data_IF_415920027972
#
_entry.id   IF_415920027972
#
_cell.length_a   1.000
_cell.length_b   1.000
_cell.length_c   1.000
_cell.angle_alpha   90.00
_cell.angle_beta   90.00
_cell.angle_gamma   90.00
#
_symmetry.space_group_name_H-M   'P 1'
#
loop_
_entity.id
_entity.type
_entity.pdbx_description
1 polymer ?
#
# COMPACT_ATOMS: atom_id res chain seq x y z
N UNK A 1 -45.57 -25.25 2.36
CA UNK A 1 -45.27 -24.18 1.62
C UNK A 1 -46.27 -24.68 0.14
N UNK A 2 -48.00 -23.56 -0.07
CA UNK A 2 -48.21 -23.72 -0.73
C UNK A 2 -48.30 -22.45 -1.87
N UNK A 3 -48.70 -22.48 -3.47
CA UNK A 3 -48.74 -21.83 -4.44
C UNK A 3 -50.01 -20.88 -4.20
N UNK A 4 -49.92 -19.33 -3.81
CA UNK A 4 -51.17 -18.61 -3.16
C UNK A 4 -51.35 -17.26 -4.39
N UNK A 5 -51.59 -17.52 -5.82
CA UNK A 5 -51.65 -16.97 -6.54
C UNK A 5 -50.45 -15.86 -6.96
N UNK A 6 -50.85 -14.96 -7.52
CA UNK A 6 -49.86 -14.18 -8.18
C UNK A 6 -50.31 -12.43 -7.26
N UNK A 7 -48.91 -11.73 -7.36
CA UNK A 7 -48.98 -10.93 -6.97
C UNK A 7 -48.10 -9.64 -7.70
N UNK A 8 -48.81 -8.49 -8.43
CA UNK A 8 -48.00 -7.97 -9.56
C UNK A 8 -46.92 -8.54 -10.21
N UNK A 9 -47.45 -10.00 -10.87
CA UNK A 9 -47.10 -10.79 -11.74
C UNK A 9 -45.96 -11.55 -11.31
N UNK A 10 -45.72 -11.68 -9.64
CA UNK A 10 -44.88 -12.59 -9.53
C UNK A 10 -45.63 -13.81 -8.31
N UNK A 11 -45.18 -14.99 -8.72
CA UNK A 11 -45.98 -16.18 -7.72
C UNK A 11 -45.81 -15.46 -6.55
N UNK A 12 -46.75 -15.44 -5.43
CA UNK A 12 -46.82 -15.37 -4.32
C UNK A 12 -47.17 -17.33 -3.52
N UNK A 13 -46.31 -16.93 -2.21
CA UNK A 13 -46.68 -18.65 -1.67
C UNK A 13 -47.67 -18.17 -0.30
N UNK A 14 -48.07 -19.07 0.82
CA UNK A 14 -48.43 -18.99 1.65
C UNK A 14 -47.68 -20.17 2.79
N UNK A 15 -47.29 -20.09 3.83
CA UNK A 15 -47.07 -20.68 4.96
C UNK A 15 -47.79 -21.52 5.34
N UNK A 16 -47.60 -23.23 4.95
CA UNK A 16 -48.73 -23.94 5.59
C UNK A 16 -49.08 -23.52 7.53
N UNK A 17 -47.93 -23.23 8.06
CA UNK A 17 -47.82 -23.44 9.75
C UNK A 17 -48.46 -22.11 10.10
N UNK A 18 -47.89 -20.69 9.44
CA UNK A 18 -48.29 -19.54 9.87
C UNK A 18 -48.91 -18.50 9.10
N UNK A 19 -49.86 -19.74 7.84
CA UNK A 19 -50.64 -18.59 7.04
C UNK A 19 -49.61 -17.16 6.66
N UNK A 20 -48.55 -16.84 6.56
CA UNK A 20 -47.96 -15.96 6.11
C UNK A 20 -47.35 -16.07 4.50
N UNK A 21 -48.21 -15.10 4.27
CA UNK A 21 -47.91 -14.88 2.91
C UNK A 21 -46.72 -13.95 2.11
N UNK A 22 -46.00 -15.17 1.12
CA UNK A 22 -44.38 -14.01 0.81
C UNK A 22 -44.46 -14.35 -1.00
N UNK A 23 -43.59 -13.43 -0.99
CA UNK A 23 -43.64 -13.69 -2.52
C UNK A 23 -41.76 -14.70 -2.69
N UNK A 24 -42.24 -15.59 -3.61
CA UNK A 24 -40.56 -16.43 -3.45
C UNK A 24 -39.79 -15.70 -4.64
N UNK A 25 -38.30 -16.26 -3.97
CA UNK A 25 -36.97 -15.86 -5.13
C UNK A 25 -36.59 -14.98 -4.46
N UNK A 26 -34.90 -14.89 -4.86
CA UNK A 26 -34.20 -13.74 -4.54
C UNK A 26 -34.41 -12.49 -5.90
N UNK A 27 -34.63 -11.48 -5.78
CA UNK A 27 -35.01 -10.29 -6.36
C UNK A 27 -34.35 -9.61 -6.28
N UNK A 28 -32.93 -9.74 -6.45
CA UNK A 28 -31.99 -9.60 -6.75
C UNK A 28 -30.39 -10.40 -6.20
N UNK A 29 -29.21 -10.43 -6.94
CA UNK A 29 -27.99 -11.29 -6.41
C UNK A 29 -27.50 -10.09 -5.24
N UNK A 30 -27.21 -10.59 -4.45
CA UNK A 30 -26.46 -9.77 -3.32
C UNK A 30 -25.48 -9.82 -3.90
N UNK A 31 -25.10 -11.25 -3.76
CA UNK A 31 -23.11 -10.92 -4.44
C UNK A 31 -22.54 -10.07 -5.71
N UNK A 32 -23.51 -10.76 -6.55
CA UNK A 32 -23.62 -9.72 -7.92
C UNK A 32 -23.18 -7.82 -7.47
N UNK A 33 -24.66 -7.68 -6.43
CA UNK A 33 -24.65 -6.36 -6.06
C UNK A 33 -23.45 -5.79 -5.09
N UNK A 34 -22.85 -6.68 -4.68
CA UNK A 34 -21.45 -6.36 -3.78
C UNK A 34 -20.33 -6.26 -5.13
N UNK A 35 -19.84 -7.24 -5.49
CA UNK A 35 -18.95 -7.06 -6.28
C UNK A 35 -18.87 -6.48 -7.34
N UNK A 36 -20.21 -5.26 -8.16
CA UNK A 36 -20.34 -4.42 -8.78
C UNK A 36 -20.08 -3.32 -7.93
N UNK A 37 -20.18 -3.40 -6.72
CA UNK A 37 -20.27 -2.07 -5.92
C UNK A 37 -18.67 -1.70 -5.77
N UNK A 38 -18.36 -3.11 -5.43
CA UNK A 38 -16.59 -3.08 -5.03
C UNK A 38 -15.57 -3.12 -5.85
N UNK A 39 -15.65 -3.96 -7.26
CA UNK A 39 -15.02 -3.97 -8.10
C UNK A 39 -15.54 -2.87 -9.70
N UNK A 40 -16.66 -3.17 -9.92
CA UNK A 40 -17.42 -2.24 -11.15
C UNK A 40 -17.70 -0.98 -10.54
N UNK A 41 -17.32 0.11 -9.74
CA UNK A 41 -17.09 1.21 -9.38
C UNK A 41 -18.99 1.89 -9.09
N UNK A 42 -19.81 0.72 -9.04
CA UNK A 42 -21.48 1.39 -9.17
C UNK A 42 -21.62 1.94 -7.86
N UNK A 43 -22.13 2.97 -8.01
CA UNK A 43 -22.44 3.91 -7.10
C UNK A 43 -23.95 3.08 -6.38
N UNK A 44 -24.80 3.62 -5.49
CA UNK A 44 -25.98 2.82 -4.44
C UNK A 44 -26.75 3.57 -5.89
N UNK A 45 -26.95 4.43 -6.31
CA UNK A 45 -27.86 5.20 -6.96
C UNK A 45 -28.36 4.37 -8.05
N UNK A 46 -26.81 3.99 -9.06
CA UNK A 46 -26.77 3.23 -10.10
C UNK A 46 -27.30 1.74 -9.59
N UNK A 47 -26.57 1.24 -8.79
CA UNK A 47 -27.34 -0.26 -8.71
C UNK A 47 -28.75 -0.42 -8.05
N UNK A 48 -29.31 0.91 -7.41
CA UNK A 48 -30.93 1.47 -7.06
C UNK A 48 -31.60 1.38 -8.37
N UNK A 49 -30.71 1.85 -9.05
CA UNK A 49 -31.58 1.89 -10.65
C UNK A 49 -31.57 0.04 -11.60
N UNK A 50 -30.82 -0.35 -11.77
CA UNK A 50 -30.43 -1.26 -12.15
C UNK A 50 -31.29 -2.50 -11.48
N UNK A 51 -31.28 -2.43 -10.29
CA UNK A 51 -32.00 -3.58 -9.58
C UNK A 51 -33.41 -3.06 -9.22
N UNK A 52 -34.13 -2.35 -9.50
CA UNK A 52 -35.58 -1.75 -9.25
C UNK A 52 -35.80 -1.04 -7.48
N UNK A 53 -35.18 -1.13 -7.21
CA UNK A 53 -35.03 -0.52 -5.71
C UNK A 53 -34.54 0.51 -5.42
N UNK A 54 -34.65 0.88 -3.97
CA UNK A 54 -34.39 2.25 -3.10
C UNK A 54 -32.80 1.74 -2.81
N UNK A 55 -32.53 3.09 -2.79
CA UNK A 55 -30.83 3.25 -2.49
C UNK A 55 -30.90 2.89 -1.00
N UNK A 56 -31.73 3.23 -0.38
CA UNK A 56 -31.50 2.21 1.24
C UNK A 56 -31.69 1.21 0.97
N UNK A 57 -31.92 0.31 0.20
CA UNK A 57 -32.41 -1.07 0.04
C UNK A 57 -30.63 -2.09 -0.53
N UNK A 58 -30.36 -1.09 -1.52
CA UNK A 58 -28.72 -1.25 -1.75
C UNK A 58 -27.93 -1.24 -0.58
N UNK A 59 -28.15 0.08 0.61
CA UNK A 59 -26.96 -0.38 1.43
C UNK A 59 -27.66 -0.93 2.33
N UNK A 60 -28.65 -1.63 2.84
CA UNK A 60 -28.69 -2.93 3.58
C UNK A 60 -28.95 -3.87 2.94
N UNK A 61 -28.75 -3.96 1.95
CA UNK A 61 -27.67 -5.50 1.12
C UNK A 61 -26.35 -5.40 1.68
N UNK A 62 -25.49 -4.35 1.02
CA UNK A 62 -24.24 -4.60 1.19
C UNK A 62 -23.97 -4.39 2.51
N UNK A 63 -24.83 -3.68 3.44
CA UNK A 63 -24.03 -3.49 5.01
C UNK A 63 -24.58 -5.36 5.32
N UNK A 64 -25.41 -6.13 5.07
CA UNK A 64 -25.14 -7.30 5.62
C UNK A 64 -24.64 -8.53 4.84
N UNK A 65 -23.81 -7.80 3.74
CA UNK A 65 -22.78 -8.98 3.13
C UNK A 65 -21.60 -9.14 4.33
N UNK A 66 -21.63 -10.21 4.88
CA UNK A 66 -19.87 -11.04 5.54
C UNK A 66 -19.20 -10.71 4.92
N UNK A 67 -18.08 -9.69 5.36
CA UNK A 67 -16.34 -10.05 4.44
C UNK A 67 -15.39 -11.16 4.59
N UNK A 68 -15.15 -11.48 3.51
CA UNK A 68 -14.57 -12.62 3.14
C UNK A 68 -12.95 -12.64 3.72
N UNK A 69 -12.14 -13.56 4.72
CA UNK A 69 -11.04 -13.91 4.67
C UNK A 69 -9.89 -14.74 3.92
N UNK A 70 -9.26 -14.67 3.39
CA UNK A 70 -8.45 -15.50 2.94
C UNK A 70 -7.61 -16.66 4.33
N UNK A 71 -7.92 -17.67 4.58
CA UNK A 71 -7.21 -18.92 5.24
C UNK A 71 -6.12 -19.44 4.98
N UNK A 72 -6.03 -19.37 3.52
CA UNK A 72 -4.46 -20.24 3.39
C UNK A 72 -3.69 -19.58 2.64
N UNK A 73 -2.37 -19.39 3.54
CA UNK A 73 -1.24 -18.44 2.98
C UNK A 73 0.03 -19.61 2.94
N UNK A 74 0.84 -18.81 1.89
CA UNK A 74 2.17 -19.40 1.35
C UNK A 74 2.81 -19.97 3.04
N UNK A 75 3.55 -20.67 2.75
CA UNK A 75 4.26 -20.81 3.91
C UNK A 75 5.87 -20.14 4.24
N UNK A 76 6.01 -19.55 2.92
CA UNK A 76 7.19 -18.78 2.62
C UNK A 76 6.75 -17.44 2.22
N UNK A 77 7.19 -15.98 2.34
CA UNK A 77 6.89 -15.25 2.20
C UNK A 77 8.48 -14.00 1.77
N UNK A 78 8.00 -13.40 0.54
CA UNK A 78 9.13 -12.04 0.65
C UNK A 78 7.92 -11.00 1.02
N UNK A 79 7.85 -10.12 2.24
CA UNK A 79 6.89 -9.41 2.70
C UNK A 79 7.24 -7.93 2.09
N UNK A 80 6.08 -7.49 1.56
CA UNK A 80 6.23 -5.98 1.28
C UNK A 80 5.51 -5.44 2.12
N UNK A 81 5.89 -4.32 3.07
CA UNK A 81 5.03 -3.46 3.47
C UNK A 81 5.11 -2.27 3.54
N UNK A 82 4.08 -1.39 3.53
CA UNK A 82 3.85 -0.15 3.81
C UNK A 82 2.10 0.41 4.47
N UNK A 83 2.17 1.42 4.40
CA UNK A 83 0.91 2.28 5.18
C UNK A 83 0.05 3.34 4.35
N UNK A 84 -0.89 3.06 3.68
CA UNK A 84 -1.90 4.62 3.27
C UNK A 84 -2.92 4.76 3.95
N UNK A 85 -3.06 6.07 3.74
CA UNK A 85 -3.73 7.14 4.59
C UNK A 85 -4.89 7.42 3.73
N UNK A 86 -6.39 7.42 4.40
CA UNK A 86 -8.21 7.54 4.00
C UNK A 86 -7.82 9.23 5.02
N UNK A 87 -7.18 10.48 4.42
CA UNK A 87 -7.87 11.73 5.00
C UNK A 87 -6.66 12.13 6.11
N UNK A 88 -6.86 12.85 7.48
CA UNK A 88 -6.59 12.90 8.71
C UNK A 88 -7.28 11.57 9.58
N UNK A 89 -7.93 10.40 9.14
CA UNK A 89 -8.97 10.04 9.58
C UNK A 89 -8.29 9.03 10.63
N UNK A 90 -7.68 8.10 9.69
CA UNK A 90 -6.54 6.97 9.93
C UNK A 90 -5.92 6.20 8.72
N UNK A 91 -5.53 5.02 8.70
CA UNK A 91 -4.32 4.37 8.03
C UNK A 91 -5.06 3.53 8.21
N UNK A 92 -3.98 2.61 6.58
CA UNK A 92 -3.97 0.96 6.67
C UNK A 92 -2.49 0.70 6.49
N UNK A 93 -1.98 -0.20 7.23
CA UNK A 93 -0.91 -0.83 6.86
C UNK A 93 -0.90 -2.45 6.50
N UNK A 94 -0.43 -2.33 5.26
CA UNK A 94 -0.50 -3.46 5.16
C UNK A 94 0.92 -4.10 4.58
N UNK A 95 0.91 -5.84 4.63
CA UNK A 95 1.59 -6.93 4.99
C UNK A 95 1.50 -7.81 3.33
N UNK A 96 2.22 -7.50 2.01
CA UNK A 96 1.67 -8.48 1.15
C UNK A 96 2.78 -9.41 0.50
N UNK A 97 2.77 -10.81 0.43
CA UNK A 97 3.93 -11.60 -0.70
C UNK A 97 3.97 -10.68 -1.68
N UNK A 98 5.47 -10.61 -1.94
CA UNK A 98 5.59 -10.50 -3.58
C UNK A 98 5.47 -11.01 -4.86
N UNK A 99 5.22 -12.89 -3.64
CA UNK A 99 5.24 -13.63 -4.96
C UNK A 99 3.93 -13.85 -5.50
N UNK A 100 3.30 -14.10 -4.27
CA UNK A 100 1.57 -14.47 -4.38
C UNK A 100 0.99 -13.29 -4.91
N UNK A 101 0.95 -12.44 -4.05
CA UNK A 101 0.38 -11.13 -4.51
C UNK A 101 -0.78 -11.01 -3.04
N UNK A 102 -0.69 -11.92 -2.52
CA UNK A 102 -1.59 -11.88 -1.09
C UNK A 102 -1.64 -11.03 0.18
N UNK A 103 -2.57 -10.54 0.62
CA UNK A 103 -2.10 -9.95 2.08
C UNK A 103 -2.67 -11.13 2.78
N UNK A 104 -1.07 -11.13 3.61
CA UNK A 104 -0.83 -11.70 5.08
C UNK A 104 -1.08 -11.31 5.73
N UNK A 105 -1.20 -9.59 6.05
CA UNK A 105 -1.41 -9.09 7.29
C UNK A 105 -1.49 -7.87 6.82
N UNK A 106 -3.32 -6.94 7.75
CA UNK A 106 -3.41 -5.56 7.77
C UNK A 106 -3.78 -5.23 9.39
N UNK A 107 -3.45 -4.21 9.46
CA UNK A 107 -4.50 -3.06 10.64
C UNK A 107 -4.31 -1.67 10.28
N UNK A 108 -5.71 -1.87 10.85
CA UNK A 108 -6.04 0.10 11.19
C UNK A 108 -4.85 0.86 11.63
N UNK A 109 -4.48 1.95 11.57
CA UNK A 109 -3.37 2.50 12.55
C UNK A 109 -3.95 4.21 12.55
N UNK A 110 -4.15 4.78 13.05
CA UNK A 110 -4.17 6.09 13.60
C UNK A 110 -2.44 7.06 12.79
N UNK A 111 -1.36 6.21 13.13
CA UNK A 111 -0.07 7.15 12.99
C UNK A 111 0.51 5.48 12.77
N UNK A 112 1.77 5.92 11.74
CA UNK A 112 2.81 4.61 11.46
C UNK A 112 3.44 5.24 12.44
N UNK A 113 4.03 3.86 13.05
CA UNK A 113 4.92 3.50 13.98
C UNK A 113 5.69 2.25 13.40
N UNK A 114 7.19 2.22 13.94
CA UNK A 114 8.36 1.13 14.21
C UNK A 114 7.74 0.02 14.41
N UNK A 115 7.22 -0.16 15.77
CA UNK A 115 6.09 -0.92 16.36
C UNK A 115 4.63 -1.63 16.19
N UNK A 116 4.52 -1.02 15.18
CA UNK A 116 3.60 -1.52 14.62
C UNK A 116 3.58 -2.07 13.08
N UNK A 117 4.73 -2.12 12.37
CA UNK A 117 5.45 -2.72 11.45
C UNK A 117 6.22 -3.93 12.07
N UNK A 118 6.59 -3.84 13.43
CA UNK A 118 7.20 -5.32 14.07
C UNK A 118 6.04 -6.26 14.37
N UNK A 119 4.88 -5.27 15.12
CA UNK A 119 3.84 -5.92 15.36
C UNK A 119 3.25 -6.74 14.54
N UNK A 120 3.32 -6.33 13.16
CA UNK A 120 2.43 -7.31 11.82
C UNK A 120 3.49 -8.53 11.46
N UNK A 121 5.06 -8.02 11.45
CA UNK A 121 5.60 -8.97 11.17
C UNK A 121 5.19 -10.09 12.09
N UNK A 122 5.72 -9.80 13.40
CA UNK A 122 5.63 -11.36 14.65
C UNK A 122 4.31 -11.97 14.23
N UNK A 123 2.98 -11.23 14.07
CA UNK A 123 1.82 -11.25 13.54
C UNK A 123 1.46 -12.52 12.45
N UNK A 124 2.23 -12.33 11.50
CA UNK A 124 2.27 -13.14 10.32
C UNK A 124 3.40 -14.17 10.28
N UNK A 125 4.36 -14.20 11.17
CA UNK A 125 5.26 -15.12 11.82
C UNK A 125 4.66 -16.39 12.27
N UNK A 126 3.73 -15.88 13.57
CA UNK A 126 2.74 -16.48 14.36
C UNK A 126 2.28 -17.57 13.53
N UNK A 127 1.42 -17.04 12.43
CA UNK A 127 0.65 -18.03 11.26
C UNK A 127 1.41 -19.16 10.88
N UNK A 128 2.72 -19.14 11.03
CA UNK A 128 3.69 -20.17 10.57
C UNK A 128 4.13 -19.86 9.18
N UNK A 129 4.36 -18.88 9.14
CA UNK A 129 5.06 -17.90 7.86
C UNK A 129 6.15 -18.34 7.79
N UNK A 130 6.81 -18.73 7.46
CA UNK A 130 8.65 -18.00 7.15
C UNK A 130 8.62 -16.81 6.47
N UNK A 131 9.29 -15.72 7.30
CA UNK A 131 9.59 -14.39 6.39
C UNK A 131 11.17 -14.90 6.08
N UNK A 132 10.99 -14.77 4.66
CA UNK A 132 12.47 -15.07 3.46
C UNK A 132 12.86 -13.27 3.74
N UNK A 133 12.26 -12.40 3.62
CA UNK A 133 12.52 -11.09 3.20
C UNK A 133 11.96 -9.71 3.51
N UNK A 134 11.82 -8.93 3.98
CA UNK A 134 11.35 -7.75 4.25
C UNK A 134 11.96 -6.14 3.05
N UNK A 135 10.55 -5.55 2.43
CA UNK A 135 10.75 -4.69 1.64
C UNK A 135 9.98 -3.46 2.01
N UNK A 136 10.72 -2.44 2.53
CA UNK A 136 9.47 -1.42 2.88
C UNK A 136 10.39 0.22 2.62
N UNK A 137 9.56 1.23 3.45
CA UNK A 137 9.95 2.35 2.75
C UNK A 137 11.62 2.19 3.77
N UNK A 138 12.68 3.62 3.43
CA UNK A 138 13.48 3.96 4.29
C UNK A 138 13.27 4.83 5.40
N UNK A 139 11.65 4.44 6.48
CA UNK A 139 11.70 5.03 7.89
C UNK A 139 12.52 4.73 8.76
N UNK A 140 13.24 6.05 9.28
CA UNK A 140 13.88 6.30 10.29
C UNK A 140 14.30 5.34 11.51
N UNK A 141 14.93 4.17 11.49
CA UNK A 141 15.01 2.97 12.89
C UNK A 141 14.09 1.94 12.32
N UNK A 142 13.38 2.26 11.41
CA UNK A 142 12.48 1.20 10.25
C UNK A 142 13.53 -0.58 9.87
N UNK A 143 14.57 -0.13 9.04
CA UNK A 143 15.54 -0.92 8.64
C UNK A 143 16.23 -1.15 9.73
N UNK A 144 16.57 -1.21 11.00
CA UNK A 144 17.59 -2.34 11.53
C UNK A 144 16.64 -3.04 13.20
N UNK A 145 15.10 -3.05 12.57
CA UNK A 145 14.56 -3.60 13.34
C UNK A 145 14.53 -5.01 13.00
N UNK A 146 14.87 -5.54 12.21
CA UNK A 146 14.00 -7.23 11.86
C UNK A 146 15.61 -7.92 11.60
N UNK A 147 16.08 -8.03 13.04
CA UNK A 147 17.20 -9.10 13.15
C UNK A 147 17.35 -10.45 12.50
N UNK A 148 18.14 -10.45 11.60
CA UNK A 148 18.67 -12.40 11.18
C UNK A 148 17.38 -12.37 9.49
N UNK A 149 16.70 -11.05 9.06
CA UNK A 149 15.82 -11.13 8.31
C UNK A 149 16.41 -10.11 6.93
N UNK A 150 16.83 -10.45 6.19
CA UNK A 150 17.19 -9.50 4.95
C UNK A 150 16.19 -8.77 4.68
N UNK A 151 16.75 -7.04 4.64
CA UNK A 151 15.94 -5.89 4.31
C UNK A 151 15.93 -5.41 3.10
N UNK A 152 15.67 -5.16 2.33
CA UNK A 152 15.64 -3.83 1.03
C UNK A 152 15.27 -2.88 1.71
N UNK A 153 15.52 -1.82 1.00
CA UNK A 153 15.10 -0.30 1.53
C UNK A 153 14.25 -0.28 -0.39
N UNK A 154 13.20 -0.04 -0.24
CA UNK A 154 12.42 0.14 -1.84
C UNK A 154 13.75 1.78 -2.55
N UNK A 155 13.74 0.99 -3.70
CA UNK A 155 14.53 1.90 -4.35
C UNK A 155 14.29 3.11 -4.97
N UNK A 156 12.28 2.94 -5.12
CA UNK A 156 11.66 4.25 -5.64
C UNK A 156 11.36 5.07 -4.50
N UNK A 157 11.35 4.77 -3.39
CA UNK A 157 11.13 5.46 -2.25
C UNK A 157 12.79 6.33 -1.99
N UNK A 158 13.66 5.75 -2.10
CA UNK A 158 14.87 6.20 -1.97
C UNK A 158 15.34 7.58 -3.09
N UNK A 159 14.68 7.41 -4.10
CA UNK A 159 14.77 8.09 -5.46
C UNK A 159 13.73 9.58 -4.91
N UNK A 160 12.93 9.32 -4.64
CA UNK A 160 11.82 10.26 -4.27
C UNK A 160 12.36 10.97 -2.87
N UNK A 161 13.08 10.44 -1.91
CA UNK A 161 13.37 10.99 -0.87
C UNK A 161 14.62 12.56 -1.53
N UNK A 162 15.43 11.74 -2.36
CA UNK A 162 16.29 12.30 -3.30
C UNK A 162 15.80 13.15 -4.04
N UNK A 163 15.09 13.40 -4.81
CA UNK A 163 13.87 14.40 -5.37
C UNK A 163 13.70 15.30 -4.63
N UNK A 164 13.23 15.19 -3.56
CA UNK A 164 12.67 16.35 -2.75
C UNK A 164 13.93 16.90 -2.04
N UNK A 165 15.22 16.82 -1.79
CA UNK A 165 16.34 17.52 -1.60
C UNK A 165 16.68 18.47 -3.11
N UNK A 166 16.64 17.62 -4.36
CA UNK A 166 17.26 17.84 -4.99
C UNK A 166 16.64 18.62 -6.70
N UNK A 167 14.84 18.28 -6.43
CA UNK A 167 13.89 18.98 -7.37
C UNK A 167 13.84 17.61 -8.49
N UNK A 168 13.11 17.62 -9.30
CA UNK A 168 12.59 16.65 -10.70
C UNK A 168 14.29 17.92 -11.72
N UNK A 169 13.98 18.98 -11.54
CA UNK A 169 15.32 20.32 -12.78
C UNK A 169 15.98 20.13 -11.97
N UNK A 170 17.36 20.14 -11.02
CA UNK A 170 18.23 20.92 -10.58
C UNK A 170 18.78 21.84 -11.38
N UNK A 171 19.53 22.92 -11.18
CA UNK A 171 19.92 23.96 -11.78
C UNK A 171 21.53 23.45 -11.97
N UNK A 172 22.23 22.98 -10.63
CA UNK A 172 23.23 23.06 -10.19
C UNK A 172 24.02 21.75 -10.77
N UNK A 173 24.94 22.06 -11.25
CA UNK A 173 25.41 20.84 -12.30
C UNK A 173 25.79 19.81 -11.02
N UNK A 174 26.36 19.54 -10.41
CA UNK A 174 26.68 18.65 -8.99
C UNK A 174 25.31 18.13 -8.90
N UNK A 175 24.12 18.70 -8.95
CA UNK A 175 22.99 18.46 -8.03
C UNK A 175 22.14 17.48 -9.70
N UNK A 176 22.55 17.47 -11.00
CA UNK A 176 22.21 17.33 -12.19
C UNK A 176 22.82 15.93 -12.59
N UNK A 177 24.24 15.63 -12.07
CA UNK A 177 24.67 15.07 -12.23
C UNK A 177 24.13 14.07 -10.87
N UNK A 178 24.51 13.98 -9.47
CA UNK A 178 23.66 13.17 -8.65
C UNK A 178 22.24 12.77 -9.35
N UNK A 179 21.29 14.02 -9.71
CA UNK A 179 20.06 13.19 -9.82
C UNK A 179 20.24 11.90 -11.31
N UNK A 180 21.16 12.20 -12.47
CA UNK A 180 20.84 11.20 -13.69
C UNK A 180 21.42 9.48 -12.67
N UNK A 181 22.57 10.11 -11.80
CA UNK A 181 23.24 8.98 -11.11
C UNK A 181 22.16 8.02 -10.43
N UNK A 182 21.34 8.63 -9.56
CA UNK A 182 20.12 8.42 -8.68
C UNK A 182 19.22 7.51 -9.21
N UNK A 183 19.00 8.11 -10.59
CA UNK A 183 17.76 7.16 -12.26
C UNK A 183 18.20 6.13 -12.71
N UNK A 184 19.54 5.91 -12.13
CA UNK A 184 20.13 4.59 -12.26
C UNK A 184 20.16 3.65 -10.98
N UNK A 185 19.29 3.49 -9.86
CA UNK A 185 19.55 2.64 -8.63
C UNK A 185 18.86 1.42 -9.02
N UNK A 186 17.71 1.78 -9.84
CA UNK A 186 16.85 0.45 -10.24
C UNK A 186 17.31 -0.57 -11.28
N UNK A 187 18.15 0.01 -12.11
CA UNK A 187 18.94 -0.29 -13.39
C UNK A 187 20.18 -1.07 -13.45
N UNK A 188 20.85 -0.62 -12.51
CA UNK A 188 22.27 -0.78 -12.36
C UNK A 188 22.68 -2.12 -11.08
N UNK A 189 23.85 -2.83 -10.55
CA UNK A 189 24.54 -3.45 -10.13
C UNK A 189 24.57 -2.46 -8.71
N UNK A 190 25.25 -3.11 -8.08
CA UNK A 190 25.77 -2.66 -6.82
C UNK A 190 26.88 -2.13 -7.38
N UNK A 191 28.03 -2.48 -7.65
CA UNK A 191 29.25 -2.08 -7.93
C UNK A 191 29.76 -0.76 -8.70
N UNK A 192 28.61 -0.65 -10.23
CA UNK A 192 28.74 -0.04 -10.75
C UNK A 192 28.34 1.86 -10.06
N UNK A 193 26.92 1.16 -9.39
CA UNK A 193 26.34 2.42 -8.60
C UNK A 193 27.47 2.94 -7.53
N UNK A 194 28.24 2.29 -6.51
CA UNK A 194 28.77 2.43 -5.52
C UNK A 194 29.68 3.34 -6.57
N UNK A 195 30.70 2.68 -7.31
CA UNK A 195 31.42 3.22 -7.71
C UNK A 195 31.52 4.40 -8.86
N UNK A 196 30.20 4.51 -9.05
CA UNK A 196 29.76 5.79 -9.96
C UNK A 196 29.36 7.31 -8.97
N UNK A 197 28.81 6.56 -7.42
CA UNK A 197 28.83 7.81 -5.94
C UNK A 197 29.83 7.75 -5.42
N UNK A 198 31.02 7.13 -5.72
CA UNK A 198 32.30 7.72 -4.89
C UNK A 198 33.05 8.61 -6.07
N UNK A 199 33.20 8.19 -7.33
CA UNK A 199 33.57 9.05 -8.39
C UNK A 199 33.15 10.33 -7.97
N UNK A 200 31.55 10.88 -8.21
CA UNK A 200 30.71 12.12 -7.91
C UNK A 200 31.07 12.79 -6.76
N UNK A 201 31.50 11.93 -5.16
CA UNK A 201 32.00 12.12 -4.19
C UNK A 201 33.16 12.96 -4.44
N UNK A 202 34.29 12.19 -4.98
CA UNK A 202 35.49 12.76 -5.47
C UNK A 202 35.47 13.98 -5.99
N UNK A 203 34.88 14.28 -7.03
CA UNK A 203 34.36 15.40 -7.87
C UNK A 203 34.08 16.51 -7.40
N UNK A 204 33.16 16.34 -6.24
CA UNK A 204 32.05 17.13 -5.91
C UNK A 204 32.25 17.72 -4.45
N UNK A 205 32.95 16.87 -3.77
CA UNK A 205 33.37 16.71 -2.38
C UNK A 205 34.04 18.41 -1.34
N UNK A 206 34.82 18.19 -2.23
CA UNK A 206 34.86 19.98 -1.64
C UNK A 206 33.63 21.04 -1.81
N UNK A 207 33.21 21.35 -3.47
CA UNK A 207 31.72 21.93 -3.25
C UNK A 207 31.06 21.96 -2.12
N UNK A 208 30.44 20.23 -1.50
CA UNK A 208 29.72 20.26 -0.43
C UNK A 208 30.67 20.32 0.81
N UNK A 209 31.05 20.58 0.70
CA UNK A 209 31.92 21.55 1.98
C UNK A 209 32.18 23.07 2.49
N UNK A 210 31.79 23.54 1.40
CA UNK A 210 31.92 24.93 1.20
C UNK A 210 30.92 25.74 2.15
N UNK A 211 31.19 26.24 3.02
CA UNK A 211 30.58 27.30 4.12
C UNK A 211 30.77 28.39 3.77
N UNK A 212 29.45 29.21 4.60
CA UNK A 212 29.85 30.92 5.32
C UNK A 212 29.01 30.83 5.71
N UNK A 213 29.13 31.83 6.56
CA UNK A 213 28.45 32.96 8.07
C UNK A 213 27.38 33.13 7.78
N UNK A 214 25.93 33.19 8.29
CA UNK A 214 24.95 33.87 7.71
C UNK A 214 24.82 34.92 9.24
N UNK A 215 23.93 35.54 8.98
CA UNK A 215 23.76 37.13 9.44
C UNK A 215 23.74 37.23 10.92
N UNK A 216 23.75 35.46 11.47
CA UNK A 216 23.60 35.37 13.05
C UNK A 216 24.80 34.67 13.81
N UNK A 217 26.15 35.22 12.70
CA UNK A 217 27.47 34.75 12.74
C UNK A 217 27.76 33.21 12.90
N UNK A 218 26.29 32.59 12.41
CA UNK A 218 26.70 31.16 12.71
C UNK A 218 27.55 30.77 10.71
N UNK A 219 28.32 29.56 11.39
CA UNK A 219 29.12 28.76 10.38
C UNK A 219 28.14 27.87 9.52
N UNK A 220 27.75 27.97 8.12
CA UNK A 220 26.29 27.19 7.35
C UNK A 220 27.07 26.40 6.42
N UNK A 221 26.67 25.19 6.01
CA UNK A 221 27.15 24.48 4.77
C UNK A 221 25.84 25.43 3.59
N UNK A 222 26.72 25.95 2.73
CA UNK A 222 26.13 26.65 1.40
C UNK A 222 25.46 25.02 0.12
N UNK A 223 25.49 24.45 0.62
CA UNK A 223 25.00 23.44 -0.22
C UNK A 223 24.15 21.98 0.63
N UNK A 224 23.50 22.54 1.42
CA UNK A 224 22.98 21.93 2.55
C UNK A 224 21.74 20.62 2.12
N UNK A 225 21.05 21.34 1.06
CA UNK A 225 19.95 20.15 0.31
C UNK A 225 20.71 19.11 -0.49
N UNK A 226 22.08 19.33 -1.33
CA UNK A 226 23.03 18.40 -1.84
C UNK A 226 23.65 17.97 -1.24
N UNK A 227 24.10 17.97 -0.29
CA UNK A 227 24.44 17.47 1.13
C UNK A 227 23.66 16.21 1.99
N UNK A 228 22.02 16.66 2.29
CA UNK A 228 21.48 15.82 2.15
C UNK A 228 21.25 15.16 1.34
N UNK A 229 20.67 14.94 0.13
CA UNK A 229 20.41 14.13 -0.70
C UNK A 229 21.88 13.17 -0.90
N UNK A 230 23.17 13.49 -0.47
CA UNK A 230 24.45 12.53 -0.85
C UNK A 230 24.26 11.93 0.54
N UNK A 231 24.27 12.32 1.50
CA UNK A 231 23.91 11.54 2.82
C UNK A 231 23.20 10.60 2.78
N UNK A 232 21.95 10.90 2.64
CA UNK A 232 20.96 9.67 2.53
C UNK A 232 21.44 8.61 1.27
N UNK A 233 21.73 8.52 0.34
CA UNK A 233 22.46 7.46 -0.26
C UNK A 233 23.22 6.80 0.33
N UNK A 234 24.39 7.61 0.83
CA UNK A 234 25.48 6.96 1.42
C UNK A 234 25.01 6.43 3.13
N UNK A 235 23.45 6.59 3.44
CA UNK A 235 23.61 6.01 4.86
C UNK A 235 22.56 5.03 4.22
N UNK A 236 21.98 5.23 3.31
CA UNK A 236 20.98 4.08 2.79
C UNK A 236 21.34 2.67 2.37
N UNK A 237 22.87 2.98 1.53
CA UNK A 237 23.46 2.19 0.49
C UNK A 237 23.49 0.87 1.07
N UNK A 238 23.40 0.24 2.86
CA UNK A 238 23.42 -1.11 2.68
C UNK A 238 22.07 -1.83 2.75
N UNK A 239 21.21 -1.05 2.62
CA UNK A 239 19.93 -1.59 2.39
C UNK A 239 19.38 -1.54 0.71
N UNK A 240 20.15 -0.68 -0.29
CA UNK A 240 19.29 -0.25 -1.59
C UNK A 240 19.56 -1.56 -2.10
N UNK A 241 20.40 -2.69 -1.98
CA UNK A 241 20.93 -3.54 -3.30
C UNK A 241 21.54 -5.35 -2.04
N UNK A 242 20.26 -5.30 -1.00
CA UNK A 242 19.74 -6.35 -0.56
C UNK A 242 19.79 -7.71 -1.55
N UNK A 243 18.53 -6.62 -2.31
CA UNK A 243 17.91 -7.97 -3.45
C UNK A 243 18.50 -8.58 -4.57
N UNK A 244 20.02 -7.51 -4.85
CA UNK A 244 21.11 -7.56 -5.41
C UNK A 244 22.04 -8.97 -4.81
N UNK A 245 22.29 -8.49 -3.41
CA UNK A 245 23.34 -9.28 -2.78
C UNK A 245 22.58 -10.94 -2.67
N UNK A 246 21.15 -10.67 -2.30
CA UNK A 246 20.64 -12.13 -2.10
C UNK A 246 19.57 -12.50 -3.87
N UNK A 247 20.32 -12.36 -4.55
CA UNK A 247 19.27 -12.93 -5.66
C UNK A 247 18.27 -14.17 -5.76
N UNK A 248 19.16 -15.23 -4.95
CA UNK A 248 18.53 -16.54 -4.87
C UNK A 248 16.92 -16.41 -3.75
N UNK A 249 16.84 -15.25 -3.35
CA UNK A 249 15.48 -15.02 -2.42
C UNK A 249 14.59 -14.26 -3.59
N UNK A 250 14.50 -13.89 -4.49
CA UNK A 250 13.48 -12.89 -5.42
C UNK A 250 12.88 -12.12 -4.99
N UNK A 251 13.87 -11.47 -4.19
CA UNK A 251 13.04 -10.02 -3.45
C UNK A 251 12.87 -8.99 -4.79
N UNK A 252 11.94 -8.28 -4.75
CA UNK A 252 12.08 -7.18 -5.43
C UNK A 252 12.71 -5.72 -4.62
N UNK A 253 13.31 -4.99 -5.52
CA UNK A 253 13.76 -3.76 -5.43
C UNK A 253 13.30 -2.77 -4.80
N UNK A 254 11.61 -2.52 -5.24
CA UNK A 254 10.43 -1.73 -5.07
C UNK A 254 9.64 -2.17 -4.02
N UNK A 255 8.69 -1.28 -3.61
CA UNK A 255 7.06 -1.75 -3.36
C UNK A 255 6.10 -1.64 -4.14
N UNK A 256 6.23 -1.27 -5.21
CA UNK A 256 5.55 -0.55 -6.53
C UNK A 256 4.00 -1.64 -6.57
N UNK A 257 4.63 -2.95 -6.08
CA UNK A 257 3.38 -4.01 -6.12
C UNK A 257 2.16 -3.26 -4.88
N UNK A 258 2.70 -2.88 -4.13
CA UNK A 258 1.86 -2.30 -2.68
C UNK A 258 0.90 -1.22 -3.26
N UNK A 259 2.42 -0.21 -3.84
CA UNK A 259 1.78 1.32 -4.05
C UNK A 259 0.40 1.09 -4.97
N UNK A 260 0.84 0.04 -5.89
CA UNK A 260 -0.70 -0.04 -7.30
C UNK A 260 -1.66 -0.63 -6.76
N UNK A 261 -1.43 -1.35 -5.93
CA UNK A 261 -2.51 -2.19 -5.28
C UNK A 261 -3.39 -0.91 -4.13
N UNK A 262 -2.58 0.16 -3.42
CA UNK A 262 -3.30 1.14 -3.02
C UNK A 262 -3.71 2.02 -3.66
N UNK A 263 -3.08 2.49 -5.23
CA UNK A 263 -4.06 3.58 -6.01
C UNK A 263 -5.27 2.74 -5.97
N UNK A 264 -5.46 1.31 -7.10
CA UNK A 264 -6.42 0.96 -7.24
C UNK A 264 -8.11 0.85 -6.24
N UNK A 265 -7.61 0.97 -5.01
CA UNK A 265 -8.11 0.88 -3.96
C UNK A 265 -8.64 2.53 -3.52
N UNK A 266 -8.06 3.17 -3.79
CA UNK A 266 -8.37 4.74 -3.34
C UNK A 266 -8.98 5.10 -4.94
N UNK A 267 -8.67 4.48 -5.78
CA UNK A 267 -9.39 4.82 -7.32
C UNK A 267 -10.88 4.07 -6.99
N UNK A 268 -10.98 3.08 -6.31
CA UNK A 268 -12.52 2.40 -6.08
C UNK A 268 -13.15 3.59 -5.23
N UNK A 269 -12.56 3.86 -4.33
CA UNK A 269 -13.38 4.58 -2.90
C UNK A 269 -13.45 6.23 -3.76
N UNK A 270 -13.22 6.37 -4.64
CA UNK A 270 -13.36 7.68 -4.83
C UNK A 270 -14.55 7.57 -5.50
N UNK A 271 -15.40 6.84 -6.40
CA UNK A 271 -16.89 6.76 -6.70
C UNK A 271 -17.96 7.16 -5.37
N UNK A 272 -17.25 6.60 -3.91
CA UNK A 272 -18.19 6.11 -3.17
C UNK A 272 -18.18 7.40 -2.16
N UNK A 273 -18.33 8.52 -2.38
CA UNK A 273 -18.42 9.92 -1.33
C UNK A 273 -19.54 9.87 -0.31
N UNK A 274 -18.94 10.20 0.88
CA UNK A 274 -19.93 10.15 1.89
C UNK A 274 -20.14 8.96 2.87
N UNK A 275 -19.71 7.88 2.67
CA UNK A 275 -18.95 7.10 3.49
C UNK A 275 -18.93 6.93 4.95
N UNK A 276 -19.78 6.56 5.65
CA UNK A 276 -19.35 6.56 7.31
C UNK A 276 -17.73 5.63 7.50
N UNK A 277 -16.90 6.08 8.56
CA UNK A 277 -15.51 4.92 8.66
C UNK A 277 -15.87 3.51 8.68
N UNK A 278 -16.88 3.25 9.04
CA UNK A 278 -17.28 1.62 8.89
C UNK A 278 -17.76 0.94 8.02
N UNK A 279 -18.44 1.52 6.82
CA UNK A 279 -18.80 0.91 5.70
C UNK A 279 -16.96 1.26 4.73
N UNK A 280 -16.51 2.20 4.77
CA UNK A 280 -15.49 2.60 4.49
C UNK A 280 -13.96 1.07 4.78
N UNK A 281 -13.86 0.40 5.93
CA UNK A 281 -13.00 0.21 6.77
C UNK A 281 -13.94 -1.63 5.89
N UNK A 282 -15.09 -1.61 5.76
CA UNK A 282 -15.46 -2.79 5.24
C UNK A 282 -15.64 -2.42 3.29
N UNK A 283 -15.58 -1.80 3.00
CA UNK A 283 -14.91 -1.97 1.27
C UNK A 283 -13.64 -1.79 1.85
N UNK A 284 -12.65 -1.46 2.16
CA UNK A 284 -10.79 -2.32 2.58
C UNK A 284 -10.74 -3.25 2.77
N UNK A 285 -11.63 -3.94 3.90
CA UNK A 285 -11.38 -5.15 4.66
C UNK A 285 -12.03 -6.55 3.14
N UNK A 286 -12.82 -6.18 2.41
CA UNK A 286 -13.21 -6.87 1.25
C UNK A 286 -12.48 -6.47 0.52
N UNK A 287 -11.94 -5.76 -0.35
CA UNK A 287 -10.96 -5.03 -1.23
C UNK A 287 -9.60 -5.86 -0.67
N UNK A 288 -9.40 -6.14 0.53
CA UNK A 288 -7.85 -6.70 0.66
C UNK A 288 -7.64 -7.73 1.04
N UNK A 289 -8.86 -8.83 1.91
CA UNK A 289 -9.23 -9.85 1.40
C UNK A 289 -7.93 -10.54 2.54
N UNK A 290 -7.66 -9.26 3.39
CA UNK A 290 -6.62 -10.36 4.64
C UNK A 290 -7.29 -10.89 5.76
#
# INVERSE_FOLDING_TARGET
MSKDGFHKGVQRYKCASCGKRFIGGKRSDDDLIWHEYLYGKQTYLQLAKKNNCSTKTIQRKIDAIKTQRHTTFTSVANVLMDTTYFGKKFGVMVFKDSITGQILFKQYVKQETNKLYLYGIKEIAKRGIKIQSVICDGRKGLLQLFEGIPIQMCNFHQIAIIRRYLTKKPKMQASKELWEHVLLLTKTDKESFEGGLNAWHTKWGFFLNERKVDAQGKNRYVHKRLRSAYRSLKTNLPWLFTWYDKAGLNMPNTTNAIDGHFADLKNKLRNHNGLSIARKKKFIDEFLKA
#
